data_IF_387517490271
#
_entry.id   IF_387517490271
#
_cell.length_a   1.000
_cell.length_b   1.000
_cell.length_c   1.000
_cell.angle_alpha   90.00
_cell.angle_beta   90.00
_cell.angle_gamma   90.00
#
_symmetry.space_group_name_H-M   'P 1'
#
loop_
_entity.id
_entity.type
_entity.pdbx_description
1 polymer ?
#
# COMPACT_ATOMS: atom_id res chain seq x y z
N UNK A 1 12.17 2.18 33.21
CA UNK A 1 12.39 1.11 31.88
C UNK A 1 11.25 1.34 30.96
N UNK A 2 11.84 1.55 29.56
CA UNK A 2 10.86 1.57 28.84
C UNK A 2 10.67 0.19 27.63
N UNK A 3 9.58 -0.65 28.42
CA UNK A 3 9.36 -1.96 27.93
C UNK A 3 8.91 -2.29 26.25
N UNK A 4 10.50 -2.04 25.10
CA UNK A 4 9.89 -1.67 24.15
C UNK A 4 9.49 -3.37 23.29
N UNK A 5 8.27 -2.70 23.11
CA UNK A 5 7.48 -3.57 22.04
C UNK A 5 7.00 -2.93 20.57
N UNK A 6 6.20 -1.82 21.24
CA UNK A 6 6.00 -1.19 20.02
C UNK A 6 7.14 0.14 19.49
N UNK A 7 7.09 -0.39 18.29
CA UNK A 7 7.87 0.58 17.85
C UNK A 7 7.62 1.36 16.25
N UNK A 8 7.72 2.48 15.41
CA UNK A 8 7.36 2.58 14.39
C UNK A 8 7.35 3.65 13.72
N UNK A 9 7.56 3.74 12.23
CA UNK A 9 8.05 4.66 11.10
C UNK A 9 6.77 5.71 11.29
N UNK A 10 6.59 7.09 11.77
CA UNK A 10 5.53 8.02 11.14
C UNK A 10 6.20 8.57 10.36
N UNK A 11 5.29 8.87 9.35
CA UNK A 11 5.70 10.12 7.99
C UNK A 11 4.42 10.79 7.05
N UNK A 12 4.45 12.50 7.50
CA UNK A 12 3.47 13.07 7.10
C UNK A 12 4.24 14.39 6.39
N UNK A 13 3.99 14.11 4.36
CA UNK A 13 3.98 15.36 4.09
C UNK A 13 3.13 15.94 3.42
N UNK A 14 3.26 17.63 3.58
CA UNK A 14 1.86 18.87 2.68
C UNK A 14 3.02 19.17 1.95
N UNK A 15 2.23 19.54 1.02
CA UNK A 15 2.68 20.83 0.16
C UNK A 15 2.55 19.92 -1.66
N UNK A 16 2.98 20.85 -2.52
CA UNK A 16 3.40 20.79 -3.71
C UNK A 16 4.85 20.40 -3.91
N UNK A 17 4.63 19.55 -5.00
CA UNK A 17 6.32 19.07 -5.34
C UNK A 17 6.24 18.37 -6.78
N UNK A 18 6.97 18.72 -7.64
CA UNK A 18 7.05 18.05 -8.84
C UNK A 18 7.04 16.43 -9.06
N UNK A 19 8.18 16.33 -7.84
CA UNK A 19 8.91 14.43 -7.18
C UNK A 19 9.31 14.44 -5.96
N UNK A 20 8.80 13.69 -5.68
CA UNK A 20 8.48 12.86 -4.03
C UNK A 20 8.60 11.75 -4.13
N UNK A 21 9.92 11.43 -2.85
CA UNK A 21 10.30 9.77 -2.83
C UNK A 21 10.38 9.53 -1.07
N UNK A 22 9.54 8.54 -0.93
CA UNK A 22 9.23 8.20 0.06
C UNK A 22 9.67 6.83 0.58
N UNK A 23 10.88 6.30 1.36
CA UNK A 23 11.54 4.92 1.08
C UNK A 23 11.60 4.44 2.79
N UNK A 24 11.15 4.01 3.59
CA UNK A 24 11.21 3.96 4.68
C UNK A 24 11.63 2.42 5.12
N UNK A 25 12.25 2.09 6.16
CA UNK A 25 12.85 0.97 6.13
C UNK A 25 12.63 0.75 7.87
N UNK A 26 11.78 -0.51 8.18
CA UNK A 26 11.85 -1.42 9.20
C UNK A 26 11.94 -2.68 9.55
N UNK A 27 12.57 -2.95 10.92
CA UNK A 27 13.32 -4.16 11.30
C UNK A 27 12.91 -4.16 12.48
N UNK A 28 12.16 -5.74 13.34
CA UNK A 28 11.95 -6.30 14.33
C UNK A 28 10.82 -6.97 14.53
N UNK A 29 10.12 -6.90 15.76
CA UNK A 29 9.05 -7.07 16.24
C UNK A 29 7.94 -6.56 16.35
N UNK A 30 6.77 -6.38 16.58
CA UNK A 30 5.49 -5.48 16.63
C UNK A 30 5.79 -3.89 16.23
N UNK A 31 5.57 -4.12 14.76
CA UNK A 31 6.47 -2.64 13.99
C UNK A 31 4.97 -2.36 13.09
N UNK A 32 5.08 -0.75 13.15
CA UNK A 32 4.08 0.05 12.50
C UNK A 32 4.79 1.20 11.71
N UNK A 33 4.26 0.99 10.34
CA UNK A 33 4.64 1.95 9.45
C UNK A 33 3.33 2.77 9.02
N UNK A 34 3.53 4.03 9.21
CA UNK A 34 2.01 5.09 8.55
C UNK A 34 2.64 6.16 8.00
N UNK A 35 2.37 6.11 6.98
CA UNK A 35 2.86 7.36 5.85
C UNK A 35 1.59 7.96 5.40
N UNK A 36 2.01 9.64 5.67
CA UNK A 36 0.82 10.07 5.00
C UNK A 36 1.28 11.10 4.24
N UNK A 37 0.60 11.65 3.07
CA UNK A 37 0.98 12.56 2.06
C UNK A 37 -0.54 13.43 1.38
N UNK A 38 -0.30 14.55 1.70
CA UNK A 38 -1.43 15.61 0.93
C UNK A 38 -0.69 16.63 0.26
N UNK A 39 -1.70 16.49 -0.75
CA UNK A 39 -1.29 17.88 -1.69
C UNK A 39 -1.36 17.37 -3.31
N UNK A 40 -0.25 18.01 -4.07
CA UNK A 40 -0.50 18.40 -5.51
C UNK A 40 0.60 18.05 -5.60
N UNK A 41 1.27 16.45 -6.41
CA UNK A 41 2.39 16.08 -7.20
C UNK A 41 2.63 16.17 -8.90
N UNK A 42 3.55 16.32 -8.84
CA UNK A 42 3.52 15.49 -10.38
C UNK A 42 4.18 13.74 -10.34
N UNK A 43 4.50 13.65 -9.63
CA UNK A 43 5.31 12.15 -9.51
C UNK A 43 5.31 11.30 -7.92
N UNK A 44 4.39 10.64 -7.38
CA UNK A 44 5.24 10.19 -6.10
C UNK A 44 5.07 8.97 -6.26
N UNK A 45 6.62 8.45 -5.40
CA UNK A 45 7.00 7.19 -4.94
C UNK A 45 6.57 6.68 -3.75
N UNK A 46 6.25 5.70 -3.35
CA UNK A 46 6.59 5.38 -1.81
C UNK A 46 6.59 4.11 -1.81
N UNK A 47 7.60 3.09 -0.89
CA UNK A 47 8.19 2.21 -1.60
C UNK A 47 8.90 1.95 0.34
N UNK A 48 7.76 1.62 1.01
CA UNK A 48 7.89 1.05 2.58
C UNK A 48 8.45 -0.44 1.96
N UNK A 49 10.03 -0.81 2.89
CA UNK A 49 10.67 -2.38 3.43
C UNK A 49 10.19 -2.28 4.93
N UNK A 50 9.16 -3.29 5.28
CA UNK A 50 9.74 -4.09 6.83
C UNK A 50 9.52 -5.44 6.36
N UNK A 51 10.34 -5.84 7.14
CA UNK A 51 11.21 -7.02 8.07
C UNK A 51 11.06 -7.82 9.12
N UNK A 52 10.14 -8.55 9.44
CA UNK A 52 10.33 -9.12 10.90
C UNK A 52 8.42 -9.84 11.16
N UNK A 53 8.23 -9.96 12.52
CA UNK A 53 7.15 -10.55 13.20
C UNK A 53 5.83 -9.50 13.05
N UNK A 54 4.69 -9.55 13.11
CA UNK A 54 3.28 -8.89 13.84
C UNK A 54 3.98 -7.24 12.74
N UNK A 55 3.75 -7.23 11.29
CA UNK A 55 3.44 -5.63 11.14
C UNK A 55 2.36 -5.36 9.91
N UNK A 56 2.43 -4.32 10.58
CA UNK A 56 0.83 -2.73 10.02
C UNK A 56 1.96 -1.76 9.22
N UNK A 57 1.58 -1.70 7.72
CA UNK A 57 1.94 -0.98 7.12
C UNK A 57 0.60 -0.27 6.23
N UNK A 58 0.84 1.16 6.45
CA UNK A 58 -0.28 2.12 6.33
C UNK A 58 -0.23 3.34 5.75
N UNK A 59 -1.01 3.13 4.33
CA UNK A 59 -0.24 4.12 3.44
C UNK A 59 -1.41 5.02 2.87
N UNK A 60 -1.38 6.46 3.35
CA UNK A 60 -2.71 7.38 3.02
C UNK A 60 -1.99 8.53 1.76
N UNK A 61 -2.61 8.69 0.56
CA UNK A 61 -2.33 9.74 -0.43
C UNK A 61 -3.56 10.63 -0.16
N UNK A 62 -3.62 11.67 -0.12
CA UNK A 62 -4.48 12.82 -0.92
C UNK A 62 -4.43 13.96 -1.10
N UNK A 63 -5.12 14.06 -2.25
CA UNK A 63 -4.77 15.57 -3.28
C UNK A 63 -5.01 15.00 -4.64
N UNK A 64 -3.92 15.78 -5.39
CA UNK A 64 -4.06 15.39 -7.06
C UNK A 64 -2.14 14.72 -8.01
N UNK A 65 -2.70 14.00 -8.10
CA UNK A 65 -1.15 13.58 -8.69
C UNK A 65 -1.14 13.06 -10.20
N UNK A 66 0.14 13.21 -10.90
CA UNK A 66 -0.09 12.92 -12.28
C UNK A 66 0.12 11.25 -12.17
N UNK A 67 1.40 11.06 -11.15
CA UNK A 67 1.78 9.49 -11.01
C UNK A 67 1.57 9.19 -9.68
N UNK A 68 1.14 8.12 -9.35
CA UNK A 68 1.37 8.03 -7.72
C UNK A 68 1.97 5.90 -8.48
N UNK A 69 3.07 6.22 -7.26
CA UNK A 69 3.50 4.40 -7.52
C UNK A 69 3.94 4.27 -6.18
N UNK A 70 2.86 2.82 -5.62
CA UNK A 70 3.20 2.56 -4.44
C UNK A 70 3.63 1.12 -3.98
N UNK A 71 5.04 0.87 -3.71
CA UNK A 71 5.32 -0.28 -3.55
C UNK A 71 5.40 -1.28 -2.47
N UNK A 72 4.87 -1.37 -1.61
CA UNK A 72 5.44 -1.83 0.07
C UNK A 72 6.02 -3.31 0.07
N UNK A 73 6.91 -3.75 0.35
CA UNK A 73 7.33 -5.01 -0.06
C UNK A 73 7.99 -5.48 1.60
N UNK A 74 7.54 -6.51 1.99
CA UNK A 74 6.70 -6.69 3.22
C UNK A 74 7.34 -8.27 3.61
N UNK A 75 8.63 -8.55 4.18
CA UNK A 75 8.92 -9.80 4.89
C UNK A 75 8.49 -10.50 6.20
N UNK A 76 8.07 -12.03 6.52
CA UNK A 76 7.92 -12.18 7.65
C UNK A 76 6.67 -12.83 8.16
N UNK A 77 6.52 -12.35 9.30
CA UNK A 77 5.27 -13.51 9.93
C UNK A 77 3.94 -12.46 10.58
N UNK A 78 2.79 -12.66 10.09
CA UNK A 78 1.72 -11.55 10.17
C UNK A 78 1.67 -10.55 9.96
N UNK A 79 0.83 -9.93 9.09
CA UNK A 79 0.82 -8.89 8.23
C UNK A 79 -0.49 -8.36 7.81
N UNK A 80 -0.06 -6.64 7.77
CA UNK A 80 -1.18 -6.42 7.48
C UNK A 80 -1.13 -4.89 6.50
N UNK A 81 -1.39 -4.75 4.98
CA UNK A 81 -0.75 -3.60 4.24
C UNK A 81 -2.19 -3.49 3.59
N UNK A 82 -2.03 -1.77 4.15
CA UNK A 82 -3.21 -1.31 4.35
C UNK A 82 -3.13 0.39 3.11
N UNK A 83 -3.32 0.37 2.03
CA UNK A 83 -2.88 1.48 1.15
C UNK A 83 -4.69 2.44 1.07
N UNK A 84 -4.75 3.36 1.05
CA UNK A 84 -5.86 4.35 0.88
C UNK A 84 -5.35 5.65 0.03
N UNK A 85 -6.08 5.41 -1.05
CA UNK A 85 -5.39 6.77 -2.07
C UNK A 85 -7.04 7.71 -2.21
N UNK A 86 -6.78 8.84 -2.02
CA UNK A 86 -8.16 10.03 -2.69
C UNK A 86 -8.15 10.75 -2.76
N UNK A 87 -8.37 10.80 -4.06
CA UNK A 87 -8.24 12.62 -5.12
C UNK A 87 -8.24 12.21 -6.20
N UNK A 88 -7.73 12.59 -6.98
CA UNK A 88 -7.52 12.64 -8.82
C UNK A 88 -5.99 12.00 -8.94
N UNK A 89 -5.76 10.85 -10.20
CA UNK A 89 -4.56 10.78 -10.64
C UNK A 89 -4.64 10.46 -12.12
N UNK A 90 -3.45 10.78 -12.63
CA UNK A 90 -3.96 10.45 -14.19
C UNK A 90 -3.28 8.80 -13.96
N UNK A 91 -2.03 8.58 -13.14
CA UNK A 91 -2.39 6.92 -13.16
C UNK A 91 -1.90 6.28 -11.60
N UNK A 92 -2.09 5.37 -11.37
CA UNK A 92 -2.25 4.60 -10.16
C UNK A 92 -1.78 2.94 -10.03
N UNK A 93 -0.49 3.53 -9.68
CA UNK A 93 0.55 1.85 -9.72
C UNK A 93 0.88 1.37 -8.01
N UNK A 94 0.05 0.25 -7.81
CA UNK A 94 0.06 -0.69 -6.50
C UNK A 94 0.13 -1.92 -6.80
N UNK A 95 1.24 -1.96 -6.49
CA UNK A 95 2.17 -3.40 -6.20
C UNK A 95 2.99 -3.89 -5.30
N UNK A 96 1.77 -4.26 -4.33
CA UNK A 96 2.35 -5.23 -3.29
C UNK A 96 3.38 -6.53 -3.14
N UNK A 97 4.34 -6.02 -2.36
CA UNK A 97 5.32 -7.74 -2.49
C UNK A 97 5.50 -8.18 -0.95
N UNK A 98 4.80 -9.23 -0.99
CA UNK A 98 4.75 -9.72 0.42
C UNK A 98 4.99 -11.00 0.20
N UNK A 99 5.82 -11.41 1.49
CA UNK A 99 6.40 -12.66 1.61
C UNK A 99 6.27 -13.46 3.39
N UNK A 100 5.94 -14.20 3.61
CA UNK A 100 5.62 -15.04 4.83
C UNK A 100 4.81 -16.06 5.52
N UNK A 101 3.92 -15.84 6.42
CA UNK A 101 2.90 -17.57 6.52
C UNK A 101 1.41 -16.43 6.50
N UNK A 102 1.14 -15.58 7.34
CA UNK A 102 -0.34 -14.89 7.23
C UNK A 102 -0.43 -13.52 6.40
N UNK A 103 -1.28 -13.47 5.55
CA UNK A 103 -0.98 -11.81 5.63
C UNK A 103 -2.82 -11.32 4.98
N UNK A 104 -2.80 -10.41 5.10
CA UNK A 104 -3.90 -9.40 4.91
C UNK A 104 -3.34 -8.18 4.10
N UNK A 105 -3.95 -8.09 2.59
CA UNK A 105 -3.93 -7.07 2.00
C UNK A 105 -5.19 -5.99 1.30
N UNK A 106 -5.44 -4.59 1.68
CA UNK A 106 -6.54 -3.88 1.58
C UNK A 106 -5.83 -2.67 0.81
N UNK A 107 -6.53 -2.81 -0.05
CA UNK A 107 -5.84 -1.12 -0.83
C UNK A 107 -7.59 -0.64 -1.14
N UNK A 108 -7.72 0.96 -1.30
CA UNK A 108 -8.76 2.07 -1.21
C UNK A 108 -7.86 2.42 -2.38
N UNK A 109 -9.25 2.75 -3.22
CA UNK A 109 -8.75 3.76 -4.15
C UNK A 109 -10.34 4.86 -4.04
N UNK A 110 -10.43 6.09 -3.91
CA UNK A 110 -11.48 6.95 -3.52
C UNK A 110 -11.22 8.33 -4.92
N UNK A 111 -11.70 8.31 -5.31
CA UNK A 111 -11.92 9.50 -6.50
C UNK A 111 -11.85 9.27 -8.27
N UNK A 112 -10.83 10.03 -8.74
CA UNK A 112 -11.00 9.82 -10.19
C UNK A 112 -9.21 8.86 -10.64
N UNK A 113 -9.16 8.52 -11.49
CA UNK A 113 -8.01 8.29 -12.15
C UNK A 113 -8.36 7.81 -13.37
N UNK A 114 -7.36 7.91 -14.04
CA UNK A 114 -7.06 7.34 -16.23
C UNK A 114 -6.61 6.36 -15.93
N UNK A 115 -5.73 5.65 -14.94
CA UNK A 115 -5.64 4.66 -15.17
C UNK A 115 -5.37 3.81 -13.66
N UNK A 116 -5.72 2.87 -13.60
CA UNK A 116 -5.38 2.25 -11.90
C UNK A 116 -4.65 0.79 -12.48
N UNK A 117 -3.73 0.51 -11.98
CA UNK A 117 -3.12 -0.73 -12.13
C UNK A 117 -2.58 -1.25 -10.57
N UNK A 118 -3.06 -2.34 -10.37
CA UNK A 118 -2.84 -3.75 -9.01
C UNK A 118 -2.73 -4.61 -9.33
N UNK A 119 -0.99 -4.79 -9.04
CA UNK A 119 -0.57 -6.11 -9.35
C UNK A 119 0.34 -6.51 -7.84
N UNK A 120 -0.93 -7.15 -7.07
CA UNK A 120 -0.29 -8.17 -5.37
C UNK A 120 0.71 -9.25 -6.20
N UNK A 121 1.49 -9.83 -5.20
CA UNK A 121 2.83 -10.43 -5.42
C UNK A 121 3.24 -11.26 -3.90
N UNK A 122 2.27 -11.86 -3.45
CA UNK A 122 1.84 -12.26 -2.27
C UNK A 122 2.31 -13.94 -2.33
N UNK A 123 3.84 -14.16 -1.57
CA UNK A 123 4.30 -15.70 -1.68
C UNK A 123 3.86 -16.35 -0.22
N UNK A 124 2.87 -16.70 0.58
CA UNK A 124 2.58 -17.38 1.73
C UNK A 124 2.06 -19.10 2.12
N UNK A 125 1.63 -19.11 3.43
CA UNK A 125 0.42 -20.17 3.88
C UNK A 125 -0.83 -19.40 3.42
N UNK A 126 -1.53 -18.01 4.11
CA UNK A 126 -2.69 -17.73 4.30
C UNK A 126 -3.00 -16.13 3.88
N UNK A 127 -3.50 -15.94 2.39
CA UNK A 127 -3.32 -14.64 2.34
C UNK A 127 -4.85 -13.70 1.87
N UNK A 128 -5.26 -13.28 2.47
CA UNK A 128 -7.09 -12.16 2.08
C UNK A 128 -6.19 -10.90 1.26
N UNK A 129 -6.37 -10.86 -0.15
CA UNK A 129 -6.44 -9.57 -0.91
C UNK A 129 -7.87 -9.18 -1.28
N UNK A 130 -7.87 -7.50 -0.34
CA UNK A 130 -8.88 -6.78 -0.76
C UNK A 130 -9.21 -5.45 -1.37
N UNK A 131 -9.46 -5.59 -2.93
CA UNK A 131 -9.50 -4.09 -3.35
C UNK A 131 -10.96 -3.79 -3.71
N UNK A 132 -10.89 -2.07 -3.22
CA UNK A 132 -12.07 -1.75 -2.89
C UNK A 132 -11.44 0.02 -4.02
N UNK A 133 -12.65 0.06 -4.89
CA UNK A 133 -12.65 1.36 -5.92
C UNK A 133 -13.55 1.89 -5.71
N UNK A 134 -13.41 3.21 -5.25
CA UNK A 134 -14.62 4.02 -5.26
C UNK A 134 -14.65 5.41 -6.23
N UNK A 135 -15.42 5.93 -7.20
CA UNK A 135 -15.39 6.80 -7.88
C UNK A 135 -14.88 6.56 -9.47
N UNK A 136 -14.75 7.39 -10.70
CA UNK A 136 -14.19 6.47 -11.96
C UNK A 136 -12.94 6.24 -12.22
N UNK A 137 -13.06 5.29 -12.71
CA UNK A 137 -11.32 5.37 -13.41
C UNK A 137 -11.65 4.74 -14.65
N UNK A 138 -11.02 5.61 -15.49
CA UNK A 138 -11.06 5.25 -17.07
C UNK A 138 -10.93 3.65 -17.53
N UNK A 139 -9.65 3.31 -16.37
CA UNK A 139 -8.67 2.10 -16.94
C UNK A 139 -8.45 1.04 -15.73
N UNK A 140 -9.07 -0.28 -15.52
CA UNK A 140 -8.58 -0.77 -14.53
C UNK A 140 -7.71 -2.02 -14.87
N UNK A 141 -6.88 -2.21 -14.08
CA UNK A 141 -6.17 -3.36 -14.31
C UNK A 141 -5.82 -4.13 -13.24
N UNK A 142 -6.40 -5.66 -12.57
CA UNK A 142 -5.71 -6.18 -11.63
C UNK A 142 -5.34 -7.76 -11.41
N UNK A 143 -3.80 -7.32 -11.66
CA UNK A 143 -3.29 -9.06 -11.96
C UNK A 143 -2.79 -9.29 -10.75
N UNK A 144 -3.38 -10.46 -9.76
CA UNK A 144 -2.74 -10.70 -8.81
C UNK A 144 -1.69 -12.08 -9.42
N UNK A 145 -0.18 -12.15 -8.14
CA UNK A 145 0.07 -12.78 -8.93
C UNK A 145 0.59 -13.94 -7.63
N UNK A 146 -0.08 -13.90 -7.13
CA UNK A 146 0.07 -14.53 -5.54
C UNK A 146 0.28 -16.03 -5.21
N UNK A 147 0.85 -16.89 -4.83
CA UNK A 147 1.31 -18.17 -4.46
C UNK A 147 1.23 -19.00 -3.40
N UNK A 148 0.67 -19.87 -3.29
CA UNK A 148 1.10 -20.77 -1.88
C UNK A 148 -0.98 -21.53 -1.35
N UNK A 149 -0.77 -22.13 -0.50
CA UNK A 149 -2.19 -22.75 0.08
C UNK A 149 -3.08 -22.18 0.13
N UNK A 150 -3.56 -21.37 1.17
CA UNK A 150 -4.74 -20.43 0.83
C UNK A 150 -4.94 -19.15 0.95
N UNK A 151 -5.79 -18.93 -0.27
CA UNK A 151 -6.01 -17.61 -0.87
C UNK A 151 -7.33 -17.00 -0.73
N UNK A 152 -7.62 -15.86 -0.35
CA UNK A 152 -9.01 -15.23 -0.89
C UNK A 152 -8.67 -14.00 -1.64
N UNK A 153 -9.21 -13.42 -2.59
CA UNK A 153 -9.18 -12.34 -3.40
C UNK A 153 -10.48 -11.55 -3.88
N UNK A 154 -10.65 -10.54 -3.36
CA UNK A 154 -12.14 -9.84 -3.79
C UNK A 154 -11.45 -8.40 -4.30
N UNK A 155 -12.49 -8.02 -5.18
CA UNK A 155 -12.90 -7.00 -5.76
C UNK A 155 -13.78 -6.28 -5.65
N UNK A 156 -14.11 -5.44 -5.51
CA UNK A 156 -15.39 -4.46 -5.28
C UNK A 156 -14.95 -3.39 -5.63
N UNK A 157 -16.25 -2.64 -7.19
CA UNK A 157 -15.67 -1.50 -7.77
C UNK A 157 -17.26 -0.89 -7.85
N UNK A 158 -17.25 0.69 -6.85
CA UNK A 158 -18.32 1.49 -6.77
C UNK A 158 -18.28 2.88 -7.56
N UNK A 159 -19.43 2.90 -8.38
CA UNK A 159 -19.07 4.08 -8.95
C UNK A 159 -20.00 4.83 -8.65
#
# INVERSE_FOLDING_TARGET
MDTGYDRGTRLGTFGQSVYLYVVPMDTGYDRDTRLGTFGQLGYLYVVPMDTGYDRDTRLGTFGQSGYLYVVPMDTGYDRGTRLGTFGQSGYLYVVPMDTGYDRDTRLGTFGQSGYLYVVPMDTGYDRDTRLGTFGQSGYLYVVPMDTGYDRDTRLGTFG
#
